data_IF_106975075301
#
_entry.id   IF_106975075301
#
_cell.length_a   1.000
_cell.length_b   1.000
_cell.length_c   1.000
_cell.angle_alpha   90.00
_cell.angle_beta   90.00
_cell.angle_gamma   90.00
#
_symmetry.space_group_name_H-M   'P 1'
#
loop_
_entity.id
_entity.type
_entity.pdbx_description
1 polymer ?
#
# COMPACT_ATOMS: atom_id res chain seq x y z
N UNK A 1 11.41 12.16 -2.12
CA UNK A 1 11.26 11.73 -0.81
C UNK A 1 11.46 10.01 -0.73
N UNK A 2 11.79 9.66 0.50
CA UNK A 2 12.25 8.24 0.53
C UNK A 2 11.19 7.38 0.81
N UNK A 3 11.00 6.14 0.60
CA UNK A 3 9.96 5.46 1.02
C UNK A 3 9.86 4.88 2.43
N UNK A 4 8.92 5.17 2.87
CA UNK A 4 8.57 4.46 4.41
C UNK A 4 7.93 3.59 4.36
N UNK A 5 8.13 2.36 4.61
CA UNK A 5 7.75 1.43 4.82
C UNK A 5 6.73 1.02 5.75
N UNK A 6 6.85 1.78 6.81
CA UNK A 6 5.46 1.51 7.98
C UNK A 6 4.13 2.24 7.76
N UNK A 7 4.67 3.70 7.29
CA UNK A 7 3.40 4.19 6.42
C UNK A 7 2.73 3.66 5.65
N UNK A 8 3.24 2.85 4.73
CA UNK A 8 2.91 1.88 3.54
C UNK A 8 2.38 0.59 4.14
N UNK A 9 2.89 0.25 5.24
CA UNK A 9 2.07 -0.64 5.84
C UNK A 9 0.76 -0.38 6.47
N UNK A 10 0.55 1.03 7.27
CA UNK A 10 -0.64 1.53 7.90
C UNK A 10 -1.52 1.72 6.97
N UNK A 11 -1.25 1.78 5.90
CA UNK A 11 -2.17 2.51 4.81
C UNK A 11 -2.69 1.31 4.14
N UNK A 12 -2.09 0.35 3.89
CA UNK A 12 -2.61 -1.22 3.35
C UNK A 12 -3.63 -1.56 4.62
N UNK A 13 -2.79 -1.59 6.13
CA UNK A 13 -3.44 -2.26 7.03
C UNK A 13 -5.04 -1.73 6.82
N UNK A 14 -4.96 -0.27 6.89
CA UNK A 14 -6.66 0.30 7.09
C UNK A 14 -7.37 -0.22 5.88
N UNK A 15 -6.76 -0.30 4.83
CA UNK A 15 -7.89 -0.39 3.42
C UNK A 15 -8.66 -2.42 3.96
N UNK A 16 -7.42 -3.11 4.76
CA UNK A 16 -7.67 -4.86 4.72
C UNK A 16 -8.42 -4.77 6.07
N UNK A 17 -8.28 -4.01 6.63
CA UNK A 17 -8.69 -4.52 8.08
C UNK A 17 -10.45 -3.65 8.10
N UNK A 18 -10.83 -2.70 7.24
CA UNK A 18 -11.87 -2.13 7.20
C UNK A 18 -13.09 -3.04 6.63
N UNK A 19 -13.82 -2.73 7.85
CA UNK A 19 -15.50 -3.09 7.61
C UNK A 19 -16.27 -2.82 6.23
N UNK A 20 -15.59 -1.98 5.41
CA UNK A 20 -16.30 -1.44 4.00
C UNK A 20 -15.09 -1.92 3.31
N UNK A 21 -15.55 -2.59 1.56
CA UNK A 21 -14.99 -2.97 0.86
C UNK A 21 -14.64 -2.15 0.13
N UNK A 22 -14.40 -0.51 0.20
CA UNK A 22 -14.07 0.78 -0.17
C UNK A 22 -13.62 1.88 0.54
N UNK A 23 -13.36 2.19 0.65
CA UNK A 23 -12.99 3.77 1.46
C UNK A 23 -12.30 4.71 1.30
N UNK A 24 -12.85 6.41 0.91
CA UNK A 24 -12.44 7.40 0.65
C UNK A 24 -11.22 7.71 1.26
N UNK A 25 -10.59 8.26 0.47
CA UNK A 25 -9.19 8.50 1.24
C UNK A 25 -9.07 9.66 2.34
N UNK A 26 -10.27 10.36 1.81
CA UNK A 26 -10.27 11.31 3.11
C UNK A 26 -10.78 10.50 4.73
N UNK A 27 -11.60 9.70 4.53
CA UNK A 27 -11.73 8.50 5.79
C UNK A 27 -9.91 7.86 6.15
N UNK A 28 -9.57 7.60 5.07
CA UNK A 28 -8.73 6.71 5.02
C UNK A 28 -7.62 7.10 6.06
N UNK A 29 -7.26 8.79 5.99
CA UNK A 29 -6.09 9.31 6.11
C UNK A 29 -6.67 9.63 7.61
N UNK A 30 -7.82 9.93 8.30
CA UNK A 30 -8.43 10.01 9.73
C UNK A 30 -7.97 9.00 10.72
N UNK A 31 -7.84 7.62 9.87
CA UNK A 31 -7.38 6.45 10.62
C UNK A 31 -6.26 6.36 11.58
N UNK A 32 -6.15 5.95 12.58
CA UNK A 32 -5.65 6.05 13.99
C UNK A 32 -4.01 6.16 13.71
N UNK A 33 -3.91 5.09 13.18
CA UNK A 33 -2.56 4.74 12.67
C UNK A 33 -1.98 5.41 11.34
N UNK A 34 -3.12 6.02 10.50
CA UNK A 34 -2.67 6.52 9.61
C UNK A 34 -2.14 8.01 9.34
N UNK A 35 -3.11 8.50 10.51
CA UNK A 35 -3.12 10.19 10.78
C UNK A 35 -1.86 10.82 11.27
N UNK A 36 -0.83 9.49 11.87
CA UNK A 36 0.65 9.73 12.45
C UNK A 36 1.50 10.28 11.09
N UNK A 37 1.43 10.38 10.35
CA UNK A 37 2.65 10.59 9.42
C UNK A 37 2.22 11.74 8.63
N UNK A 38 3.32 12.52 8.22
CA UNK A 38 3.13 14.12 7.55
C UNK A 38 1.92 13.82 6.39
N UNK A 39 1.00 14.82 6.38
CA UNK A 39 0.51 14.87 4.72
C UNK A 39 1.31 15.00 3.95
N UNK A 40 2.67 15.37 3.68
CA UNK A 40 3.39 15.01 2.02
C UNK A 40 3.54 14.01 2.21
N UNK A 41 3.84 12.97 2.95
CA UNK A 41 4.37 11.54 2.77
C UNK A 41 3.36 10.83 2.68
N UNK A 42 1.72 11.01 3.18
CA UNK A 42 0.67 10.32 2.65
C UNK A 42 0.63 10.55 1.73
N UNK A 43 0.86 11.73 0.99
CA UNK A 43 0.69 11.99 -0.32
C UNK A 43 1.41 11.51 -1.53
N UNK A 44 2.69 11.59 -1.25
CA UNK A 44 3.56 10.81 -1.75
C UNK A 44 3.57 9.58 -1.73
N UNK A 45 3.15 8.44 -0.77
CA UNK A 45 2.67 7.39 -0.76
C UNK A 45 1.45 6.39 -1.68
N UNK A 46 0.22 7.26 -1.23
CA UNK A 46 -0.78 7.40 -2.23
C UNK A 46 -0.86 7.51 -2.77
N UNK A 47 -0.31 8.32 -3.88
CA UNK A 47 -0.02 8.64 -5.24
C UNK A 47 0.43 7.47 -5.90
N UNK A 48 1.59 6.70 -4.91
CA UNK A 48 2.11 6.15 -5.30
C UNK A 48 1.39 4.80 -5.80
N UNK A 49 0.71 4.21 -4.86
CA UNK A 49 0.34 3.19 -4.93
C UNK A 49 -1.29 3.05 -5.91
N UNK A 50 -2.07 4.39 -6.42
CA UNK A 50 -2.22 4.56 -7.35
C UNK A 50 -1.87 4.28 -8.76
N UNK A 51 -0.75 5.15 -9.01
CA UNK A 51 0.46 4.72 -10.08
C UNK A 51 0.55 3.34 -10.44
N UNK A 52 0.77 2.59 -9.09
CA UNK A 52 1.09 1.33 -9.58
C UNK A 52 -0.10 0.08 -9.35
N UNK A 53 -1.12 0.77 -9.70
CA UNK A 53 -2.65 0.08 -9.35
C UNK A 53 -2.92 -0.68 -8.12
N UNK A 54 -1.89 -0.21 -7.08
CA UNK A 54 -2.54 -1.11 -5.92
C UNK A 54 -3.66 -0.64 -5.66
N UNK A 55 -4.25 0.44 -5.35
CA UNK A 55 -5.52 0.89 -4.66
C UNK A 55 -5.99 1.62 -6.71
N UNK A 56 -7.08 1.18 -6.45
CA UNK A 56 -8.12 1.52 -7.72
C UNK A 56 -9.53 2.18 -7.31
N UNK A 57 -9.99 3.37 -8.05
CA UNK A 57 -11.20 4.14 -7.70
C UNK A 57 -12.20 3.99 -9.29
N UNK A 58 -13.12 3.86 -9.11
CA UNK A 58 -13.72 3.43 -10.42
C UNK A 58 -13.99 5.13 -10.76
N UNK A 59 -13.90 6.15 -10.01
CA UNK A 59 -14.35 7.53 -10.16
C UNK A 59 -13.63 8.51 -10.27
N UNK A 60 -11.82 8.22 -9.52
CA UNK A 60 -10.67 9.07 -9.41
C UNK A 60 -9.41 8.49 -10.11
N UNK A 61 -8.71 9.05 -10.37
CA UNK A 61 -7.35 9.35 -11.21
C UNK A 61 -6.35 9.06 -10.04
N UNK A 62 -6.39 9.73 -9.25
CA UNK A 62 -5.64 10.28 -8.05
C UNK A 62 -5.86 10.22 -6.53
N UNK A 63 -5.30 9.63 -5.52
CA UNK A 63 -5.90 9.69 -4.37
C UNK A 63 -5.69 11.38 -3.86
N UNK A 64 -4.85 12.07 -4.42
CA UNK A 64 -4.16 13.54 -4.01
C UNK A 64 -4.61 14.38 -5.40
N UNK A 65 -5.46 14.81 -5.68
CA UNK A 65 -5.48 16.14 -6.29
C UNK A 65 -5.14 17.78 -6.73
N UNK A 66 -4.87 17.95 -7.32
CA UNK A 66 -4.93 19.66 -7.91
C UNK A 66 -6.62 19.96 -8.34
N UNK A 67 -7.50 19.94 -7.93
CA UNK A 67 -8.32 20.36 -8.70
C UNK A 67 -8.47 21.64 -9.81
N UNK A 68 -7.71 22.82 -9.07
CA UNK A 68 -7.08 23.74 -9.73
C UNK A 68 -5.86 24.19 -8.84
N UNK A 69 -5.40 25.41 -9.22
CA UNK A 69 -4.42 25.56 -8.69
C UNK A 69 -4.27 26.66 -6.96
N UNK A 70 -5.32 26.45 -6.32
CA UNK A 70 -5.32 26.87 -4.86
C UNK A 70 -6.57 26.03 -4.32
N UNK A 71 -7.02 24.50 -4.76
CA UNK A 71 -7.65 23.44 -4.23
C UNK A 71 -6.91 22.47 -4.04
N UNK A 72 -5.83 21.82 -3.33
CA UNK A 72 -5.29 20.84 -3.45
C UNK A 72 -6.25 19.76 -2.58
N UNK A 73 -6.57 18.71 -2.47
CA UNK A 73 -7.52 18.07 -2.02
C UNK A 73 -7.90 16.63 -1.89
N UNK A 74 -7.81 15.78 -0.85
CA UNK A 74 -8.02 14.49 -0.52
C UNK A 74 -9.20 13.93 -1.28
N UNK A 75 -8.90 12.78 -2.47
CA UNK A 75 -10.11 11.98 -3.21
C UNK A 75 -11.28 11.91 -2.53
N UNK A 76 -12.48 12.72 -2.47
CA UNK A 76 -14.28 12.30 -1.95
C UNK A 76 -14.22 10.51 -2.57
N UNK A 77 -13.89 10.17 -3.67
CA UNK A 77 -14.15 9.10 -4.23
C UNK A 77 -14.19 7.72 -3.38
N UNK A 78 -14.34 7.12 -3.24
CA UNK A 78 -14.25 5.96 -2.60
C UNK A 78 -13.16 4.74 -3.86
N UNK A 79 -11.96 3.85 -2.88
CA UNK A 79 -10.77 3.37 -3.41
C UNK A 79 -10.86 2.14 -2.90
N UNK A 80 -10.39 1.11 -3.44
CA UNK A 80 -10.03 0.28 -3.09
C UNK A 80 -8.53 -0.81 -3.39
N UNK A 81 -8.13 -1.43 -2.73
CA UNK A 81 -7.24 -2.29 -3.16
C UNK A 81 -7.85 -3.11 -4.41
N UNK A 82 -6.53 -3.33 -5.27
CA UNK A 82 -7.23 -4.57 -6.25
C UNK A 82 -6.74 -5.78 -6.01
N UNK A 83 -7.40 -6.55 -6.73
CA UNK A 83 -7.62 -8.14 -6.53
C UNK A 83 -5.91 -8.48 -6.42
N UNK A 84 -4.81 -8.03 -6.87
CA UNK A 84 -3.36 -8.07 -7.01
C UNK A 84 -2.77 -7.53 -5.75
N UNK A 85 -3.25 -6.71 -5.06
CA UNK A 85 -2.45 -6.46 -4.12
C UNK A 85 -3.37 -6.44 -2.93
N UNK A 86 -4.34 -7.23 -2.76
CA UNK A 86 -4.79 -8.01 -1.76
C UNK A 86 -3.95 -9.38 -1.43
N UNK A 87 -4.05 -10.02 -2.43
CA UNK A 87 -3.37 -11.74 -2.34
C UNK A 87 -2.24 -11.09 -1.97
N UNK A 88 -1.34 -10.35 -2.93
CA UNK A 88 -0.06 -9.93 -2.16
C UNK A 88 -0.11 -9.91 -0.66
N UNK A 89 -0.42 -8.41 0.11
CA UNK A 89 -0.58 -8.28 1.46
C UNK A 89 -0.89 -9.27 1.79
N UNK A 90 -1.84 -10.69 1.96
CA UNK A 90 -2.07 -12.04 2.80
C UNK A 90 -0.56 -12.77 2.77
N UNK A 91 0.02 -12.67 1.59
CA UNK A 91 1.05 -13.30 1.51
C UNK A 91 2.27 -12.36 2.21
N UNK A 92 2.60 -11.37 2.33
CA UNK A 92 3.81 -10.10 3.22
C UNK A 92 3.66 -10.43 4.14
N UNK A 93 2.17 -10.03 4.88
CA UNK A 93 1.67 -9.66 6.21
C UNK A 93 1.79 -10.84 7.38
N UNK A 94 2.47 -12.06 7.17
CA UNK A 94 2.87 -13.18 7.79
C UNK A 94 4.40 -12.31 8.46
N UNK A 95 4.60 -12.72 9.55
CA UNK A 95 5.74 -11.64 10.14
C UNK A 95 6.64 -12.02 9.60
N UNK A 96 7.40 -13.44 9.10
CA UNK A 96 8.98 -13.47 9.09
C UNK A 96 9.24 -13.10 7.79
N UNK A 97 8.42 -12.33 7.08
CA UNK A 97 8.79 -11.89 5.56
C UNK A 97 8.39 -10.40 5.65
N UNK A 98 8.22 -10.10 6.80
CA UNK A 98 7.68 -8.50 6.60
C UNK A 98 8.98 -8.04 7.19
N UNK A 99 9.85 -8.47 8.29
CA UNK A 99 11.31 -8.03 8.96
C UNK A 99 12.43 -8.04 7.45
N UNK A 100 12.06 -8.87 6.95
CA UNK A 100 13.23 -9.05 5.40
C UNK A 100 12.64 -8.32 4.91
N UNK A 101 11.92 -7.84 4.61
CA UNK A 101 11.37 -6.49 3.51
C UNK A 101 12.08 -5.65 3.74
N UNK A 102 12.03 -4.74 5.34
CA UNK A 102 12.48 -3.87 5.93
C UNK A 102 13.99 -3.50 5.34
N UNK A 103 14.66 -4.52 5.31
CA UNK A 103 15.86 -4.29 5.11
C UNK A 103 16.87 -3.98 4.00
N UNK A 104 15.77 -4.00 2.41
CA UNK A 104 15.98 -3.27 1.21
C UNK A 104 15.53 -1.96 1.39
N UNK A 105 16.76 -1.60 0.32
CA UNK A 105 16.59 0.25 0.24
C UNK A 105 15.34 0.61 -0.54
N UNK A 106 14.68 1.76 -0.08
CA UNK A 106 13.39 2.46 -0.73
C UNK A 106 13.12 2.16 -1.90
N UNK A 107 14.55 1.83 -2.70
CA UNK A 107 14.03 1.74 -4.41
C UNK A 107 14.10 -0.08 -4.57
N UNK A 108 15.00 -0.18 -4.18
CA UNK A 108 14.75 -2.27 -4.17
C UNK A 108 13.63 -2.41 -3.65
N UNK A 109 13.16 -1.92 -2.49
CA UNK A 109 12.17 -2.72 -1.71
C UNK A 109 10.72 -2.35 -2.61
N UNK A 110 10.94 -1.32 -3.36
CA UNK A 110 9.70 -1.32 -4.12
C UNK A 110 10.02 -2.23 -5.70
N UNK A 111 10.98 -2.08 -6.25
CA UNK A 111 11.57 -2.81 -7.39
C UNK A 111 11.30 -4.01 -6.55
N UNK A 112 11.32 -4.81 -5.46
CA UNK A 112 11.47 -6.08 -4.83
C UNK A 112 9.82 -6.34 -4.83
N UNK A 113 9.33 -5.48 -4.20
CA UNK A 113 8.04 -5.80 -4.79
C UNK A 113 7.64 -5.78 -5.76
N UNK A 114 7.44 -5.38 -6.88
CA UNK A 114 7.72 -5.04 -8.69
C UNK A 114 8.26 -6.77 -8.75
N UNK A 115 9.54 -6.82 -9.28
CA UNK A 115 10.11 -8.03 -9.63
C UNK A 115 9.27 -9.45 -8.66
N UNK A 116 9.18 -9.29 -7.62
CA UNK A 116 7.90 -10.25 -7.14
C UNK A 116 6.72 -10.40 -7.78
N UNK A 117 6.59 -9.46 -7.66
CA UNK A 117 5.25 -8.80 -8.30
C UNK A 117 5.12 -9.39 -10.05
N UNK A 118 6.15 -9.83 -10.64
CA UNK A 118 6.29 -10.53 -12.32
C UNK A 118 7.34 -11.80 -12.48
N UNK A 119 7.79 -12.18 -11.18
CA UNK A 119 8.10 -13.86 -11.26
C UNK A 119 8.55 -14.50 -9.87
N UNK A 120 7.85 -13.86 -8.89
CA UNK A 120 8.26 -14.72 -7.64
C UNK A 120 7.15 -14.41 -6.85
N UNK A 121 6.17 -15.25 -6.16
CA UNK A 121 5.51 -15.01 -4.95
C UNK A 121 4.60 -16.51 -4.72
N UNK A 122 4.36 -17.24 -5.18
CA UNK A 122 3.85 -18.86 -5.03
C UNK A 122 4.59 -19.87 -4.43
N UNK A 123 5.88 -20.22 -5.30
CA UNK A 123 6.80 -21.36 -4.85
C UNK A 123 8.14 -20.67 -3.57
N UNK A 124 7.82 -19.55 -3.97
CA UNK A 124 8.92 -18.66 -3.35
C UNK A 124 8.04 -18.97 -1.78
N UNK A 125 7.13 -18.00 -2.01
CA UNK A 125 6.38 -17.42 -0.16
C UNK A 125 6.38 -19.16 0.26
N UNK A 126 5.77 -20.28 -0.40
CA UNK A 126 5.47 -21.43 0.22
C UNK A 126 6.49 -21.90 0.33
N UNK A 127 8.13 -22.26 -0.27
CA UNK A 127 8.71 -22.55 0.18
C UNK A 127 9.28 -21.81 1.34
N UNK A 128 9.62 -20.73 2.03
CA UNK A 128 9.71 -20.04 3.38
C UNK A 128 8.98 -20.24 4.34
N UNK A 129 7.38 -20.44 3.65
CA UNK A 129 6.84 -20.54 4.78
C UNK A 129 7.06 -21.99 5.57
N UNK A 130 7.40 -22.93 4.41
CA UNK A 130 7.72 -24.49 5.05
C UNK A 130 9.17 -24.57 5.71
N UNK A 131 10.37 -23.38 5.28
CA UNK A 131 11.09 -23.56 5.93
C UNK A 131 11.13 -23.05 7.18
N UNK A 132 10.21 -21.84 7.26
CA UNK A 132 9.71 -21.13 8.73
C UNK A 132 8.92 -22.21 10.18
N UNK A 133 8.29 -23.22 9.44
CA UNK A 133 7.47 -23.98 10.40
C UNK A 133 8.63 -25.44 10.90
N UNK A 134 9.58 -25.09 10.46
CA UNK A 134 10.67 -26.52 10.72
C UNK A 134 11.51 -26.10 12.16
#
# INVERSE_FOLDING_TARGET
MVVNHDCLKCIISAFVSSDKAELSIQELVQEEEVKKYPIEELKFHLNRLSDERWIVSNRANNPYEMYDSTHPAWSVSNWRMSELASQYWEAVNRIAIWEEFKSKTAGESLKFSLELLKGYSKAWIEKKLNESEM
#
